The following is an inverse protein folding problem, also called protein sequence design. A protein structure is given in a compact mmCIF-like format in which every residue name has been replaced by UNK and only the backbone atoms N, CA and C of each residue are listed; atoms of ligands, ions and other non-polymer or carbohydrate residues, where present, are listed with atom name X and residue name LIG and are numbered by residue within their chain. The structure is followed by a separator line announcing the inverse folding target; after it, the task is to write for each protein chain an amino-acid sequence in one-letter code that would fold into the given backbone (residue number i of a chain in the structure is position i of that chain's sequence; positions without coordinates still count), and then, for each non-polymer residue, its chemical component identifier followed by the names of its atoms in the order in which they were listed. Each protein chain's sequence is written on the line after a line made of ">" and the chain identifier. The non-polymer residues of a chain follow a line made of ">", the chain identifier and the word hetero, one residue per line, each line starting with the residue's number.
data_IF_788506321209
#
_entry.id   IF_788506321209
#
_cell.length_a   1.000
_cell.length_b   1.000
_cell.length_c   1.000
_cell.angle_alpha   90.00
_cell.angle_beta   90.00
_cell.angle_gamma   90.00
#
_symmetry.space_group_name_H-M   'P 1'
#
loop_
_entity.id
_entity.type
_entity.pdbx_description
1 polymer ?
#
# COMPACT_ATOMS: atom_id res chain seq x y z
N UNK A 1 -2.03 9.26 -2.24
CA UNK A 1 -0.56 8.79 -1.66
C UNK A 1 -0.61 6.97 -2.52
N UNK A 2 1.01 7.16 -3.13
CA UNK A 2 0.74 5.43 -4.15
C UNK A 2 1.94 4.73 -3.04
N UNK A 3 1.17 3.45 -3.01
CA UNK A 3 1.75 2.66 -1.97
C UNK A 3 2.12 0.95 -2.67
N UNK A 4 3.33 0.17 -2.36
CA UNK A 4 3.56 -0.73 -2.95
C UNK A 4 3.02 -2.21 -2.10
N UNK A 5 2.62 -3.42 -2.00
CA UNK A 5 2.40 -3.98 -1.13
C UNK A 5 3.57 -4.91 -1.05
N UNK A 6 4.07 -5.41 0.26
CA UNK A 6 5.12 -5.93 0.77
C UNK A 6 4.36 -7.73 0.52
N UNK A 7 3.12 -7.87 -0.08
CA UNK A 7 2.66 -8.97 0.67
C UNK A 7 1.63 -9.35 -0.69
N UNK A 8 1.24 -10.15 -0.90
CA UNK A 8 0.86 -11.01 -1.83
C UNK A 8 -0.94 -12.12 -0.76
N UNK A 9 -1.55 -11.66 0.13
CA UNK A 9 -1.90 -12.04 1.32
C UNK A 9 -3.41 -11.01 1.46
N UNK A 10 -4.53 -10.95 2.23
CA UNK A 10 -5.67 -9.90 2.19
C UNK A 10 -6.34 -9.24 0.96
N UNK A 11 -6.24 -9.42 -0.11
CA UNK A 11 -6.76 -9.03 -1.16
C UNK A 11 -5.69 -8.27 -1.85
N UNK A 12 -4.10 -8.06 -1.47
CA UNK A 12 -2.95 -7.72 -2.00
C UNK A 12 -2.26 -8.42 -2.93
N UNK A 13 -1.68 -7.81 -3.70
CA UNK A 13 -0.52 -8.64 -4.75
C UNK A 13 0.92 -7.94 -4.38
N UNK A 14 1.68 -8.45 -4.21
CA UNK A 14 2.84 -8.27 -3.80
C UNK A 14 3.52 -7.68 -5.11
N UNK A 15 4.07 -6.52 -4.78
CA UNK A 15 4.72 -5.70 -5.27
C UNK A 15 3.85 -4.79 -6.82
N UNK A 16 2.77 -4.91 -6.13
CA UNK A 16 1.78 -4.10 -6.80
C UNK A 16 1.54 -3.12 -6.11
N UNK A 17 1.09 -1.75 -6.80
CA UNK A 17 0.76 -0.35 -6.67
C UNK A 17 -0.75 -0.18 -6.13
N UNK A 18 -0.77 0.24 -4.71
CA UNK A 18 -2.19 0.81 -4.64
C UNK A 18 -2.22 2.55 -4.19
N UNK A 19 -3.25 2.91 -4.37
CA UNK A 19 -4.08 4.61 -3.83
C UNK A 19 -4.32 4.44 -2.69
N UNK A 20 -3.65 5.07 -2.06
CA UNK A 20 -4.63 5.16 -0.20
C UNK A 20 -5.63 6.36 -0.92
N UNK A 21 -7.02 6.11 -0.52
CA UNK A 21 -7.96 6.86 -0.44
C UNK A 21 -8.30 7.59 1.01
N UNK A 22 -7.71 6.92 1.57
CA UNK A 22 -7.92 7.52 2.83
C UNK A 22 -6.47 7.00 4.24
N UNK A 23 -6.13 7.83 4.98
CA UNK A 23 -5.19 7.06 6.30
C UNK A 23 -5.56 7.44 7.57
N UNK A 24 -5.54 6.52 8.62
CA UNK A 24 -6.67 6.31 9.70
C UNK A 24 -5.65 5.40 10.62
N UNK A 25 -5.37 6.56 12.07
CA UNK A 25 -4.29 5.44 12.69
C UNK A 25 -3.67 4.18 12.37
N UNK A 26 -2.89 4.36 11.34
CA UNK A 26 -1.62 3.07 11.15
C UNK A 26 -2.24 2.05 10.23
N UNK A 27 -3.75 2.53 9.38
CA UNK A 27 -4.02 1.92 8.32
C UNK A 27 -4.29 2.75 7.12
N UNK A 28 -4.35 2.16 5.98
CA UNK A 28 -4.81 2.71 4.42
C UNK A 28 -6.14 2.27 3.98
N UNK A 29 -6.81 3.29 3.31
CA UNK A 29 -8.10 2.27 2.96
C UNK A 29 -7.46 2.57 1.53
N UNK A 30 -7.81 1.85 0.75
CA UNK A 30 -7.40 1.23 -0.42
C UNK A 30 -8.53 0.14 -1.27
N UNK A 31 -8.27 0.63 -2.46
CA UNK A 31 -9.45 -0.67 -3.57
C UNK A 31 -8.52 -2.00 -3.72
N UNK A 32 -9.07 -2.76 -3.01
CA UNK A 32 -8.34 -4.29 -2.95
C UNK A 32 -8.28 -4.98 -4.26
N UNK A 33 -7.70 -6.16 -4.83
CA UNK A 33 -7.43 -6.71 -6.47
C UNK A 33 -8.93 -7.15 -6.67
N UNK A 34 -9.75 -7.19 -5.82
CA UNK A 34 -11.20 -8.04 -6.05
C UNK A 34 -11.99 -6.86 -6.16
N UNK A 35 -11.96 -5.48 -6.05
CA UNK A 35 -12.63 -4.86 -6.46
C UNK A 35 -13.33 -3.38 -4.93
N UNK A 36 -13.18 -4.38 -3.89
CA UNK A 36 -13.70 -4.11 -2.46
C UNK A 36 -12.79 -2.88 -1.76
N UNK A 37 -13.15 -2.33 -1.27
CA UNK A 37 -12.72 -1.04 -0.70
C UNK A 37 -12.85 -1.24 0.99
N UNK A 38 -11.63 -1.53 1.52
CA UNK A 38 -11.14 -2.06 2.86
C UNK A 38 -9.97 -0.79 3.19
N UNK A 39 -9.94 -1.23 4.61
CA UNK A 39 -8.26 -0.91 5.56
C UNK A 39 -7.72 -1.87 5.51
N UNK A 40 -6.58 -1.71 5.28
CA UNK A 40 -5.42 -2.57 5.69
C UNK A 40 -4.27 -2.12 6.88
N UNK A 41 -3.30 -2.77 7.68
CA UNK A 41 -2.61 -2.17 7.89
C UNK A 41 -1.61 -1.01 6.80
N UNK A 42 -0.86 -0.07 7.38
CA UNK A 42 0.23 0.76 6.75
C UNK A 42 1.54 -0.22 7.02
N UNK A 43 1.99 -1.13 7.66
CA UNK A 43 3.14 -2.11 7.14
C UNK A 43 3.44 -2.89 6.48
N UNK A 44 1.87 -3.27 5.90
CA UNK A 44 1.98 -4.26 4.74
C UNK A 44 2.33 -3.22 3.45
N UNK A 45 2.68 -2.32 3.60
CA UNK A 45 3.10 -1.69 2.01
C UNK A 45 4.92 -0.61 2.28
N UNK A 46 4.98 -0.20 1.02
CA UNK A 46 6.00 0.62 1.06
C UNK A 46 5.54 2.06 0.71
N UNK A 47 6.04 3.25 0.91
CA UNK A 47 4.98 4.31 0.58
C UNK A 47 6.42 4.83 -0.72
N UNK A 48 5.32 4.95 -2.23
CA UNK A 48 6.26 5.38 -3.05
C UNK A 48 6.48 7.01 -3.20
N UNK A 49 7.49 7.01 -2.22
CA UNK A 49 7.98 8.71 -2.23
C UNK A 49 8.71 8.23 -3.36
N UNK A 50 8.89 10.07 -4.35
CA UNK A 50 9.49 10.07 -5.56
C UNK A 50 11.13 10.30 -4.81
N UNK A 51 11.98 9.37 -4.96
CA UNK A 51 13.17 9.73 -5.33
C UNK A 51 13.57 10.39 -3.46
N UNK A 52 14.71 9.53 -2.85
CA UNK A 52 15.72 10.01 -2.15
C UNK A 52 16.61 8.61 -2.27
N UNK A 53 17.41 8.60 -3.36
CA UNK A 53 18.94 8.28 -3.27
C UNK A 53 19.38 6.92 -2.28
N UNK A 54 20.11 6.30 -3.14
CA UNK A 54 21.32 5.56 -2.73
C UNK A 54 22.45 5.26 -1.79
N UNK A 55 22.19 4.41 -1.07
CA UNK A 55 23.28 4.29 -0.26
C UNK A 55 23.92 2.47 0.32
N UNK A 56 25.19 2.71 -0.49
CA UNK A 56 26.23 1.67 -0.45
C UNK A 56 25.62 0.13 -0.42
#
# INVERSE_FOLDING_TARGET
>A
MKIISQVSDFGLTEGREYEVLEESAGFYKVQLDNGNISYRNDYLFNKCEGGAEDEV
#
